data_IF_767954807929
#
_entry.id   IF_767954807929
#
_cell.length_a   1.000
_cell.length_b   1.000
_cell.length_c   1.000
_cell.angle_alpha   90.00
_cell.angle_beta   90.00
_cell.angle_gamma   90.00
#
_symmetry.space_group_name_H-M   'P 1'
#
loop_
_entity.id
_entity.type
_entity.pdbx_description
1 polymer ?
#
# COMPACT_ATOMS: atom_id res chain seq x y z
N UNK A 1 -25.18 82.93 9.50
CA UNK A 1 -24.82 81.47 9.12
C UNK A 1 -25.07 80.65 10.04
N UNK A 2 -25.92 79.53 10.29
CA UNK A 2 -25.77 78.67 10.83
C UNK A 2 -25.75 77.35 10.14
N UNK A 3 -24.63 76.56 10.48
CA UNK A 3 -24.00 75.57 9.95
C UNK A 3 -25.01 74.51 10.34
N UNK A 4 -25.63 73.23 9.76
CA UNK A 4 -26.01 72.50 10.48
C UNK A 4 -25.30 71.01 10.27
N UNK A 5 -24.84 70.33 11.08
CA UNK A 5 -23.85 69.02 10.87
C UNK A 5 -24.85 67.53 10.48
N UNK A 6 -24.78 67.16 10.15
CA UNK A 6 -25.75 66.23 9.35
C UNK A 6 -24.89 64.99 9.53
N UNK A 7 -25.40 64.09 10.86
CA UNK A 7 -24.56 63.01 11.51
C UNK A 7 -24.83 61.82 10.69
N UNK A 8 -24.33 61.02 9.77
CA UNK A 8 -25.13 59.54 8.81
C UNK A 8 -24.30 59.12 9.86
N UNK A 9 -25.53 57.90 10.71
CA UNK A 9 -25.27 56.94 11.57
C UNK A 9 -25.13 55.75 10.22
N UNK A 10 -24.05 55.47 10.65
CA UNK A 10 -23.93 54.18 9.27
C UNK A 10 -24.05 52.94 10.31
N UNK A 11 -25.05 51.80 10.44
CA UNK A 11 -25.70 50.67 10.73
C UNK A 11 -24.86 49.33 9.87
N UNK A 12 -23.71 49.01 10.36
CA UNK A 12 -22.99 47.59 9.93
C UNK A 12 -24.17 46.74 10.32
N UNK A 13 -24.71 46.18 9.52
CA UNK A 13 -25.59 45.08 9.75
C UNK A 13 -24.27 43.80 9.78
N UNK A 14 -24.52 43.09 10.61
CA UNK A 14 -23.41 42.10 10.40
C UNK A 14 -24.03 40.57 10.42
N UNK A 15 -24.24 40.07 9.19
CA UNK A 15 -24.90 38.80 9.10
C UNK A 15 -24.40 37.83 9.37
N UNK A 16 -24.65 37.28 10.39
CA UNK A 16 -24.32 35.52 10.78
C UNK A 16 -24.19 34.93 9.99
N UNK A 17 -23.74 34.48 8.91
CA UNK A 17 -24.16 33.55 7.65
C UNK A 17 -23.99 32.01 9.10
N UNK A 18 -25.06 31.23 9.27
CA UNK A 18 -25.19 30.30 9.74
C UNK A 18 -24.88 29.22 8.25
N UNK A 19 -23.26 29.14 8.16
CA UNK A 19 -23.26 27.69 7.82
C UNK A 19 -23.28 26.40 8.11
N UNK A 20 -24.84 26.36 8.02
CA UNK A 20 -24.97 25.05 8.35
C UNK A 20 -24.33 23.85 8.06
N UNK A 21 -23.54 23.22 8.86
CA UNK A 21 -22.61 21.86 8.20
C UNK A 21 -23.75 21.03 7.86
N UNK A 22 -24.40 20.98 6.55
CA UNK A 22 -25.01 19.45 6.35
C UNK A 22 -24.23 18.43 6.28
N UNK A 23 -24.37 17.80 7.85
CA UNK A 23 -23.86 16.25 7.40
C UNK A 23 -24.32 15.41 6.82
N UNK A 24 -24.11 14.84 5.92
CA UNK A 24 -24.91 13.97 5.03
C UNK A 24 -24.94 12.92 5.79
N UNK A 25 -26.41 12.07 5.68
CA UNK A 25 -26.12 10.68 6.39
C UNK A 25 -25.23 9.60 6.25
N UNK A 26 -24.84 9.18 6.98
CA UNK A 26 -23.81 7.69 6.84
C UNK A 26 -24.54 7.01 5.26
N UNK A 27 -23.33 6.60 4.52
CA UNK A 27 -23.54 5.68 3.26
C UNK A 27 -24.00 4.39 3.68
N UNK A 28 -25.46 3.64 4.29
CA UNK A 28 -25.66 2.43 4.83
C UNK A 28 -25.95 1.46 3.35
N UNK A 29 -25.91 2.10 1.74
CA UNK A 29 -25.73 0.90 0.70
C UNK A 29 -24.30 0.06 0.51
N UNK A 30 -24.71 -0.64 0.26
CA UNK A 30 -23.28 -1.54 -0.58
C UNK A 30 -22.77 -0.33 -1.78
N UNK A 31 -21.66 -0.54 -1.88
CA UNK A 31 -20.97 0.27 -3.07
C UNK A 31 -19.88 -0.36 -3.81
N UNK A 32 -19.17 -0.55 -4.73
CA UNK A 32 -17.78 -0.38 -5.70
C UNK A 32 -17.73 1.15 -6.22
N UNK A 33 -16.37 1.54 -5.61
CA UNK A 33 -16.00 2.79 -6.57
C UNK A 33 -14.64 2.70 -6.59
N UNK A 34 -14.13 3.61 -7.68
CA UNK A 34 -12.77 4.00 -7.60
C UNK A 34 -12.53 5.16 -7.11
N UNK A 35 -11.67 5.79 -6.39
CA UNK A 35 -11.29 7.13 -6.13
C UNK A 35 -9.97 7.46 -6.34
N UNK A 36 -9.70 8.50 -6.40
CA UNK A 36 -8.08 8.95 -6.22
C UNK A 36 -8.14 9.60 -4.71
N UNK A 37 -7.42 9.39 -3.79
CA UNK A 37 -6.69 9.88 -2.70
C UNK A 37 -5.20 10.23 -3.00
N UNK A 38 -5.59 11.42 -1.83
CA UNK A 38 -4.35 11.97 -1.52
C UNK A 38 -3.73 12.43 -0.24
N UNK A 39 -2.54 12.03 0.10
CA UNK A 39 -2.11 12.00 1.46
C UNK A 39 -0.53 12.49 1.77
N UNK A 40 -0.21 13.32 2.06
CA UNK A 40 1.33 14.19 2.11
C UNK A 40 1.75 14.71 0.62
N UNK A 41 0.69 14.81 0.00
CA UNK A 41 0.78 15.12 -1.43
C UNK A 41 1.38 14.19 -2.51
N UNK A 42 0.64 12.87 -2.19
CA UNK A 42 1.09 11.59 -2.29
C UNK A 42 -0.23 11.15 -3.06
N UNK A 43 -0.62 11.04 -4.28
CA UNK A 43 -1.71 11.04 -5.41
C UNK A 43 -1.59 9.42 -5.62
N UNK A 44 -2.96 8.62 -5.18
CA UNK A 44 -3.15 7.21 -5.58
C UNK A 44 -4.45 6.86 -5.94
N UNK A 45 -4.12 6.04 -7.08
CA UNK A 45 -6.06 5.32 -6.89
C UNK A 45 -6.18 4.32 -6.50
N UNK A 46 -7.36 4.37 -5.55
CA UNK A 46 -8.05 3.29 -4.75
C UNK A 46 -9.26 2.61 -5.25
N UNK A 47 -9.29 1.42 -5.32
CA UNK A 47 -10.52 0.84 -5.31
C UNK A 47 -11.64 0.39 -4.40
N UNK A 48 -12.06 0.87 -3.93
CA UNK A 48 -12.59 0.55 -2.31
C UNK A 48 -14.49 -0.32 -2.70
N UNK A 49 -14.38 -1.65 -1.97
CA UNK A 49 -15.51 -2.21 -1.78
C UNK A 49 -15.83 -2.28 -0.70
N UNK A 50 -17.43 -1.29 -0.69
CA UNK A 50 -17.94 -1.70 1.08
C UNK A 50 -18.82 -1.98 1.04
N UNK A 51 -19.39 -2.67 2.01
CA UNK A 51 -20.79 -3.77 1.72
C UNK A 51 -21.82 -2.62 2.67
N UNK A 52 -22.53 -3.59 2.69
CA UNK A 52 -23.64 -2.64 3.81
C UNK A 52 -23.34 -2.47 4.85
N UNK A 53 -24.32 -1.25 5.73
CA UNK A 53 -23.24 -0.72 6.91
C UNK A 53 -22.52 0.43 7.04
N UNK A 54 -22.39 0.96 8.49
CA UNK A 54 -21.21 2.16 8.45
C UNK A 54 -19.87 2.29 9.45
N UNK A 55 -20.07 0.77 9.90
CA UNK A 55 -18.65 0.01 10.07
C UNK A 55 -18.01 -0.92 10.27
N UNK A 56 -16.93 -1.14 9.68
CA UNK A 56 -16.27 -2.31 9.22
C UNK A 56 -14.41 -2.66 9.93
N UNK A 57 -14.05 -3.66 9.89
CA UNK A 57 -12.61 -3.58 9.40
C UNK A 57 -12.64 -3.34 8.14
N UNK A 58 -11.45 -3.01 7.99
CA UNK A 58 -10.64 -2.61 6.64
C UNK A 58 -9.44 -3.65 6.34
N UNK A 59 -9.66 -4.38 5.14
CA UNK A 59 -8.53 -4.86 4.12
C UNK A 59 -7.75 -4.57 3.36
N UNK A 60 -6.61 -3.41 3.50
CA UNK A 60 -6.10 -3.11 2.17
C UNK A 60 -5.41 -3.85 1.57
N UNK A 61 -5.62 -4.15 0.22
CA UNK A 61 -4.83 -5.41 -0.72
C UNK A 61 -3.57 -4.40 -1.67
N UNK A 62 -2.48 -5.01 -2.23
CA UNK A 62 -1.64 -4.75 -2.78
C UNK A 62 -1.40 -5.93 -4.22
N UNK A 63 -1.61 -5.17 -5.04
CA UNK A 63 -1.21 -6.47 -6.62
C UNK A 63 0.30 -6.54 -6.78
N UNK A 64 0.24 -7.44 -7.78
CA UNK A 64 1.55 -7.90 -8.13
C UNK A 64 1.92 -6.85 -9.32
N UNK A 65 3.12 -6.93 -9.41
CA UNK A 65 4.11 -5.97 -10.33
C UNK A 65 3.22 -6.11 -12.23
N UNK A 66 3.15 -4.71 -12.47
CA UNK A 66 2.54 -4.56 -13.72
C UNK A 66 3.34 -3.86 -14.75
N UNK A 67 3.49 -4.04 -15.85
CA UNK A 67 4.63 -3.27 -16.76
C UNK A 67 4.52 -1.88 -16.90
N UNK A 68 3.33 -1.40 -16.63
CA UNK A 68 2.40 0.14 -17.27
C UNK A 68 1.89 0.36 -16.51
N UNK A 69 1.62 1.87 -16.36
CA UNK A 69 0.64 2.18 -14.99
C UNK A 69 -0.31 2.44 -15.46
N UNK A 70 -0.71 2.44 -16.71
CA UNK A 70 -2.04 2.31 -17.91
C UNK A 70 -2.94 0.98 -17.08
N UNK A 71 -1.96 -0.08 -16.72
CA UNK A 71 -2.82 -1.33 -15.64
C UNK A 71 -2.59 -1.51 -14.78
N UNK A 72 -2.42 -0.48 -13.68
CA UNK A 72 -2.61 -0.43 -12.75
C UNK A 72 -4.01 -0.29 -11.64
N UNK A 73 -4.56 0.15 -12.83
CA UNK A 73 -6.33 0.15 -12.22
C UNK A 73 -6.71 -1.09 -12.19
N UNK A 74 -6.64 -1.94 -14.01
CA UNK A 74 -6.70 -2.84 -14.16
C UNK A 74 -6.51 -3.91 -13.04
N UNK A 75 -5.10 -4.10 -12.47
CA UNK A 75 -4.45 -5.01 -11.70
C UNK A 75 -5.27 -4.90 -10.46
N UNK A 76 -5.14 -3.76 -9.99
CA UNK A 76 -6.23 -3.22 -8.47
C UNK A 76 -7.72 -3.95 -8.52
N UNK A 77 -8.40 -3.81 -9.11
CA UNK A 77 -9.67 -4.33 -9.68
C UNK A 77 -9.58 -5.80 -9.48
N UNK A 78 -8.38 -6.77 -10.24
CA UNK A 78 -8.50 -7.94 -10.59
C UNK A 78 -8.33 -8.50 -9.12
N UNK A 79 -7.29 -7.68 -8.44
CA UNK A 79 -6.75 -8.13 -6.78
C UNK A 79 -7.95 -7.89 -6.14
N UNK A 80 -8.90 -6.82 -6.05
CA UNK A 80 -10.12 -7.00 -5.39
C UNK A 80 -10.93 -7.99 -5.70
N UNK A 81 -11.40 -8.51 -6.68
CA UNK A 81 -12.23 -9.52 -6.80
C UNK A 81 -11.58 -10.74 -6.65
N UNK A 82 -10.41 -10.66 -6.76
CA UNK A 82 -9.63 -12.41 -6.16
C UNK A 82 -9.81 -12.25 -4.20
N UNK A 83 -9.79 -11.32 -3.75
CA UNK A 83 -9.61 -11.37 -2.55
C UNK A 83 -10.91 -11.59 -1.92
N UNK A 84 -12.30 -11.08 -2.78
CA UNK A 84 -13.69 -11.27 -2.25
C UNK A 84 -14.25 -12.74 -2.56
N UNK A 85 -13.22 -13.24 -3.95
CA UNK A 85 -13.59 -14.54 -3.90
C UNK A 85 -13.19 -15.68 -2.91
N UNK A 86 -11.82 -15.23 -2.23
CA UNK A 86 -11.28 -16.57 -1.11
C UNK A 86 -11.42 -15.92 -0.06
N UNK A 87 -11.86 -14.93 0.42
CA UNK A 87 -12.43 -14.64 1.73
C UNK A 87 -13.97 -14.66 2.27
N UNK A 88 -13.77 -15.34 3.27
CA UNK A 88 -14.94 -16.28 3.96
C UNK A 88 -15.90 -15.61 4.87
N UNK A 89 -15.73 -14.51 4.77
CA UNK A 89 -16.60 -13.20 5.34
C UNK A 89 -16.93 -12.06 4.58
N UNK A 90 -17.96 -11.75 3.94
CA UNK A 90 -18.25 -10.34 3.33
C UNK A 90 -19.10 -9.33 4.19
N UNK A 91 -18.42 -9.14 5.57
CA UNK A 91 -18.45 -7.80 6.16
C UNK A 91 -17.43 -6.56 6.35
N UNK A 92 -16.22 -7.35 5.86
CA UNK A 92 -15.26 -6.53 5.65
C UNK A 92 -14.73 -5.17 4.35
N UNK A 93 -14.93 -4.59 4.79
CA UNK A 93 -14.40 -3.39 3.23
C UNK A 93 -12.80 -3.78 2.82
N UNK A 94 -12.74 -3.70 1.91
CA UNK A 94 -11.67 -3.90 0.62
C UNK A 94 -11.29 -2.73 0.10
N UNK A 95 -10.00 -2.46 0.01
CA UNK A 95 -9.80 -1.28 -0.53
C UNK A 95 -8.06 -1.55 -1.09
N UNK A 96 -8.43 -1.87 -2.41
CA UNK A 96 -7.26 -2.29 -3.54
C UNK A 96 -6.75 -1.06 -3.90
N UNK A 97 -5.25 -1.06 -3.82
CA UNK A 97 -4.37 0.35 -4.42
C UNK A 97 -4.20 -0.05 -5.70
N UNK A 98 -3.93 1.24 -6.67
CA UNK A 98 -3.49 1.19 -8.24
C UNK A 98 -2.60 1.69 -8.10
N UNK A 99 -0.97 1.04 -7.40
CA UNK A 99 0.30 1.72 -7.08
C UNK A 99 0.54 1.97 -8.33
N UNK A 100 1.48 3.32 -8.68
CA UNK A 100 2.60 3.50 -10.31
C UNK A 100 3.76 2.47 -10.34
N UNK A 101 4.10 2.04 -11.21
CA UNK A 101 5.26 1.11 -11.34
C UNK A 101 6.65 1.71 -12.14
N UNK A 102 5.66 2.20 -13.75
CA UNK A 102 6.52 2.58 -14.52
C UNK A 102 7.94 3.92 -14.07
N UNK A 103 8.31 3.97 -14.63
CA UNK A 103 10.03 5.14 -14.39
C UNK A 103 10.07 4.93 -12.81
N UNK A 104 9.83 3.89 -11.83
CA UNK A 104 10.15 4.33 -10.77
C UNK A 104 11.26 2.73 -10.32
N UNK A 105 12.29 2.59 -9.68
CA UNK A 105 13.27 1.94 -8.86
C UNK A 105 12.35 0.95 -8.13
N UNK A 106 12.64 -0.20 -8.36
CA UNK A 106 12.17 -1.28 -7.77
C UNK A 106 12.24 -0.85 -6.01
N UNK A 107 10.78 -1.07 -5.60
CA UNK A 107 10.61 -0.29 -4.16
C UNK A 107 10.18 0.84 -4.03
N UNK A 108 10.50 2.26 -5.07
CA UNK A 108 10.10 3.77 -4.45
C UNK A 108 8.72 3.68 -4.53
N UNK A 109 8.12 2.52 -5.73
CA UNK A 109 6.72 3.25 -5.24
C UNK A 109 5.66 2.49 -4.11
N UNK A 110 6.68 2.37 -2.96
CA UNK A 110 6.32 2.11 -1.03
C UNK A 110 5.03 3.11 -1.35
N UNK A 111 6.21 4.75 -1.51
CA UNK A 111 5.43 6.19 -0.98
C UNK A 111 3.86 5.79 -1.12
N UNK A 112 3.64 5.37 -2.22
CA UNK A 112 2.05 5.46 -3.24
C UNK A 112 1.28 4.11 -2.35
N UNK A 113 1.98 3.08 -1.60
CA UNK A 113 1.60 2.23 -0.54
C UNK A 113 1.62 2.73 0.38
N UNK A 114 2.42 3.17 1.22
CA UNK A 114 2.35 4.11 2.63
C UNK A 114 0.67 5.38 2.29
N UNK A 115 1.27 5.86 1.38
CA UNK A 115 -0.08 6.84 1.60
C UNK A 115 -1.63 7.03 1.80
N UNK A 116 -1.65 5.37 0.54
CA UNK A 116 -2.96 4.84 0.47
C UNK A 116 -3.13 4.12 2.19
N UNK A 117 -1.82 3.82 3.23
CA UNK A 117 -2.27 2.85 4.16
C UNK A 117 -2.66 4.18 5.37
N UNK A 118 -1.75 5.03 4.93
CA UNK A 118 -1.89 6.66 6.31
C UNK A 118 -3.43 7.49 5.79
N UNK A 119 -3.38 7.18 4.45
CA UNK A 119 -5.06 7.44 4.02
C UNK A 119 -6.14 6.98 4.72
N UNK A 120 -6.07 5.60 4.85
CA UNK A 120 -7.09 4.61 5.48
C UNK A 120 -6.99 4.92 6.80
N UNK A 121 -5.79 5.27 7.80
CA UNK A 121 -5.89 5.29 9.05
C UNK A 121 -6.09 6.64 9.35
N UNK A 122 -6.16 7.80 8.97
CA UNK A 122 -6.33 9.19 9.24
C UNK A 122 -7.56 9.87 8.74
N UNK A 123 -7.92 9.21 7.46
CA UNK A 123 -8.84 10.37 6.44
C UNK A 123 -9.97 9.73 6.27
N UNK A 124 -9.54 8.45 5.94
CA UNK A 124 -11.00 7.79 5.17
C UNK A 124 -11.85 7.56 5.69
N UNK A 125 -12.16 7.40 7.51
CA UNK A 125 -13.24 7.90 8.05
C UNK A 125 -14.14 9.01 8.01
N UNK A 126 -13.56 9.81 7.86
CA UNK A 126 -13.98 11.28 8.12
C UNK A 126 -14.26 11.61 6.50
N UNK A 127 -14.01 11.28 5.55
CA UNK A 127 -13.62 11.39 4.06
C UNK A 127 -15.07 10.75 3.50
N UNK A 128 -15.28 9.35 3.93
CA UNK A 128 -16.25 8.50 3.39
C UNK A 128 -17.45 8.45 4.46
N UNK A 129 -17.41 9.64 5.61
CA UNK A 129 -18.23 9.66 6.84
C UNK A 129 -19.01 7.98 7.27
N UNK A 130 -17.79 7.16 7.40
CA UNK A 130 -17.81 5.56 8.11
C UNK A 130 -17.05 5.48 9.66
N UNK A 131 -17.08 4.21 9.93
CA UNK A 131 -16.17 3.97 11.01
C UNK A 131 -15.12 2.92 10.84
N UNK A 132 -14.07 2.87 10.69
CA UNK A 132 -13.06 1.74 10.35
C UNK A 132 -12.46 1.63 11.97
N UNK A 133 -12.93 0.30 11.97
CA UNK A 133 -12.24 -0.26 13.37
C UNK A 133 -10.35 -0.84 13.05
N UNK A 134 -10.43 -2.14 12.28
CA UNK A 134 -9.09 -2.53 12.48
C UNK A 134 -8.87 -2.17 10.62
N UNK A 135 -7.11 -2.16 11.00
CA UNK A 135 -6.59 -2.20 9.23
C UNK A 135 -5.69 -3.42 9.24
N UNK A 136 -5.80 -4.09 8.12
CA UNK A 136 -5.27 -5.43 7.77
C UNK A 136 -4.58 -4.67 6.41
N UNK A 137 -3.16 -5.65 6.65
CA UNK A 137 -2.50 -5.62 4.72
C UNK A 137 -3.16 -6.99 4.29
N UNK A 138 -2.69 -6.82 3.10
CA UNK A 138 -2.24 -8.50 2.14
C UNK A 138 -1.90 -7.63 0.90
N UNK A 139 -0.74 -8.91 0.17
CA UNK A 139 -0.32 -8.84 -1.23
C UNK A 139 0.11 -10.11 -1.60
N UNK A 140 -0.18 -9.83 -2.83
CA UNK A 140 1.05 -11.04 -3.80
C UNK A 140 2.05 -10.75 -4.33
N UNK A 141 2.88 -11.42 -4.64
CA UNK A 141 4.26 -10.97 -4.90
C UNK A 141 4.99 -9.32 -5.07
N UNK A 142 5.11 -8.63 -5.38
CA UNK A 142 5.00 -7.28 -5.37
C UNK A 142 4.56 -6.54 -4.04
N UNK A 143 3.00 -7.09 -4.57
CA UNK A 143 1.85 -6.48 -3.40
C UNK A 143 2.37 -7.32 -1.98
N UNK A 144 2.76 -8.32 -1.99
CA UNK A 144 3.38 -8.79 -0.91
C UNK A 144 4.91 -8.65 0.13
N UNK A 145 5.66 -7.95 -1.20
CA UNK A 145 6.73 -7.29 -0.45
C UNK A 145 6.13 -5.45 -0.14
N UNK A 146 5.59 -5.18 -0.76
CA UNK A 146 4.91 -3.62 -0.31
C UNK A 146 4.27 -3.71 1.24
N UNK A 147 3.37 -4.95 1.30
CA UNK A 147 2.83 -5.33 2.89
C UNK A 147 3.88 -5.15 3.61
N UNK A 148 5.14 -6.25 3.57
CA UNK A 148 5.98 -6.87 4.47
C UNK A 148 6.97 -4.81 4.73
N UNK A 149 7.45 -4.59 4.05
CA UNK A 149 7.60 -3.35 4.09
C UNK A 149 6.90 -2.12 4.86
N UNK A 150 5.63 -1.95 4.76
CA UNK A 150 4.77 -1.37 5.70
C UNK A 150 5.10 -1.45 7.08
N UNK A 151 4.45 -3.17 7.18
CA UNK A 151 5.09 -3.54 8.57
C UNK A 151 6.48 -3.54 9.37
N UNK A 152 7.15 -2.84 8.82
CA UNK A 152 8.36 -2.54 9.16
C UNK A 152 8.14 -0.80 9.79
N UNK A 153 7.28 -0.22 8.97
CA UNK A 153 7.17 1.36 9.37
C UNK A 153 5.71 1.52 9.79
N UNK A 154 4.77 0.76 10.04
CA UNK A 154 3.54 1.08 10.41
C UNK A 154 2.74 0.04 10.97
N UNK A 155 1.72 0.25 12.60
CA UNK A 155 1.47 -1.03 13.16
C UNK A 155 0.27 -1.11 12.47
N UNK A 156 -0.22 -2.38 11.97
CA UNK A 156 -2.09 -2.43 12.00
C UNK A 156 -2.32 -3.86 12.67
N UNK A 157 -3.79 -4.52 12.38
CA UNK A 157 -3.83 -5.37 13.25
C UNK A 157 -3.69 -6.69 12.48
N UNK A 158 -2.96 -6.92 11.88
CA UNK A 158 -2.28 -7.67 10.53
C UNK A 158 -2.11 -7.97 9.34
N UNK A 159 -1.19 -8.54 8.57
CA UNK A 159 -0.58 -8.68 7.78
C UNK A 159 -0.08 -10.00 6.60
N UNK A 160 -0.61 -9.76 5.62
CA UNK A 160 -0.37 -11.58 5.06
C UNK A 160 0.43 -10.96 3.38
N UNK A 161 1.39 -11.23 3.68
CA UNK A 161 2.70 -11.77 2.50
C UNK A 161 2.40 -13.01 2.04
N UNK A 162 1.76 -13.11 0.63
CA UNK A 162 1.47 -14.03 -0.24
C UNK A 162 2.91 -13.68 -1.24
N UNK A 163 3.89 -15.23 -1.65
CA UNK A 163 4.85 -15.67 -2.13
C UNK A 163 5.91 -13.88 -2.56
N UNK A 164 5.75 -13.11 -1.24
CA UNK A 164 5.90 -12.08 -1.48
C UNK A 164 7.65 -11.42 -2.04
N UNK A 165 8.11 -11.29 -2.89
CA UNK A 165 9.45 -10.95 -3.99
C UNK A 165 9.32 -9.37 -4.71
N UNK A 166 10.69 -9.27 -4.59
CA UNK A 166 11.68 -10.30 -4.53
C UNK A 166 12.72 -10.31 -3.61
N UNK A 167 12.79 -11.32 -2.84
CA UNK A 167 13.79 -11.51 -1.82
C UNK A 167 15.15 -11.26 -1.61
N UNK A 168 15.92 -11.27 -3.03
CA UNK A 168 17.34 -11.04 -3.12
C UNK A 168 17.58 -10.27 -4.46
N UNK A 169 17.37 -9.14 -4.48
CA UNK A 169 17.49 -8.64 -6.32
C UNK A 169 19.48 -8.73 -6.62
N UNK A 170 20.12 -8.87 -5.60
CA UNK A 170 21.38 -8.96 -6.09
C UNK A 170 21.10 -10.35 -6.43
N UNK A 171 21.18 -11.17 -5.88
CA UNK A 171 21.20 -12.75 -6.77
C UNK A 171 20.48 -12.99 -8.14
N UNK A 172 19.63 -12.31 -8.09
CA UNK A 172 18.26 -12.45 -9.04
C UNK A 172 19.10 -11.46 -10.36
N UNK A 173 19.23 -10.15 -10.37
CA UNK A 173 19.99 -9.35 -11.31
C UNK A 173 21.35 -9.93 -11.99
N UNK A 174 22.06 -10.56 -11.03
CA UNK A 174 23.50 -11.35 -11.16
C UNK A 174 23.24 -12.19 -12.36
N UNK A 175 21.81 -13.22 -12.28
CA UNK A 175 21.80 -14.33 -13.10
C UNK A 175 21.06 -14.20 -14.28
N UNK A 176 20.46 -12.55 -14.29
CA UNK A 176 20.43 -12.01 -15.42
C UNK A 176 21.38 -11.10 -16.04
N UNK A 177 22.61 -10.36 -15.54
CA UNK A 177 24.07 -9.99 -16.40
C UNK A 177 24.73 -10.96 -16.55
N UNK A 178 24.78 -12.56 -15.89
CA UNK A 178 25.28 -13.72 -16.75
C UNK A 178 24.90 -14.13 -17.78
N UNK A 179 23.18 -13.91 -18.07
CA UNK A 179 22.54 -14.60 -19.39
C UNK A 179 22.09 -15.89 -19.12
N UNK A 180 21.78 -16.17 -17.25
CA UNK A 180 21.34 -17.51 -17.30
C UNK A 180 19.67 -17.24 -16.90
N UNK A 181 19.46 -16.57 -16.80
CA UNK A 181 17.93 -16.31 -16.71
C UNK A 181 17.59 -15.07 -17.70
N UNK A 182 16.76 -14.98 -19.17
CA UNK A 182 16.18 -14.02 -19.20
C UNK A 182 16.33 -12.35 -18.34
N UNK A 183 17.03 -11.16 -18.96
CA UNK A 183 16.76 -10.24 -18.88
C UNK A 183 15.20 -9.28 -18.62
N UNK A 184 15.13 -8.82 -17.08
CA UNK A 184 13.99 -8.16 -16.91
C UNK A 184 14.08 -6.35 -16.71
N UNK A 185 13.10 -5.67 -17.15
CA UNK A 185 13.04 -4.46 -16.62
C UNK A 185 13.05 -3.83 -15.60
N UNK A 186 13.00 -4.88 -14.22
CA UNK A 186 13.69 -4.57 -13.19
C UNK A 186 15.22 -4.03 -13.05
N UNK A 187 16.11 -4.88 -13.03
CA UNK A 187 17.39 -5.30 -13.55
C UNK A 187 17.72 -4.37 -14.22
N UNK A 188 17.24 -4.44 -15.26
CA UNK A 188 17.80 -3.22 -16.05
C UNK A 188 17.85 -2.44 -16.11
N UNK A 189 16.92 -1.54 -15.41
CA UNK A 189 16.62 -0.39 -14.52
C UNK A 189 17.55 0.38 -13.69
N UNK A 190 17.89 -0.86 -12.90
CA UNK A 190 18.20 -1.03 -11.44
C UNK A 190 20.23 -0.51 -12.10
N UNK A 191 20.35 -1.51 -13.09
CA UNK A 191 21.96 -1.68 -13.87
C UNK A 191 22.62 -0.08 -14.28
N UNK A 192 21.00 0.27 -15.28
CA UNK A 192 21.53 1.85 -16.15
C UNK A 192 21.29 3.16 -14.69
N UNK A 193 20.97 2.47 -13.62
CA UNK A 193 21.05 3.91 -12.27
C UNK A 193 22.57 3.35 -11.89
N UNK A 194 22.53 2.19 -11.06
CA UNK A 194 23.68 1.95 -10.21
C UNK A 194 24.96 0.99 -10.81
N UNK A 195 24.74 0.76 -12.15
CA UNK A 195 25.98 -0.13 -12.56
C UNK A 195 25.22 -1.23 -12.19
N UNK A 196 26.32 -2.34 -12.66
CA UNK A 196 26.16 -3.89 -12.25
C UNK A 196 25.78 -4.36 -10.58
N UNK A 197 25.86 -5.58 -10.42
CA UNK A 197 25.42 -6.09 -9.34
C UNK A 197 27.17 -6.04 -8.38
N UNK A 198 27.71 -6.47 -9.10
CA UNK A 198 29.43 -6.59 -8.98
C UNK A 198 29.94 -5.36 -9.05
N UNK A 199 29.86 -4.31 -9.51
CA UNK A 199 30.08 -2.62 -8.62
C UNK A 199 29.31 -2.18 -7.44
N UNK A 200 27.91 -2.31 -7.45
CA UNK A 200 27.78 -1.92 -6.28
C UNK A 200 26.16 -3.03 -5.90
N UNK A 201 26.24 -3.75 -4.98
CA UNK A 201 25.67 -4.62 -4.80
C UNK A 201 24.45 -4.45 -3.69
N UNK A 202 25.22 -2.91 -2.80
CA UNK A 202 24.41 -2.36 -2.08
C UNK A 202 23.06 -1.92 -2.26
N UNK A 203 23.27 -1.47 -3.28
CA UNK A 203 21.83 -0.67 -4.08
C UNK A 203 21.01 -1.78 -4.51
N UNK A 204 21.43 -2.68 -4.89
CA UNK A 204 20.44 -3.98 -5.02
C UNK A 204 19.96 -4.81 -3.80
N UNK A 205 20.62 -4.82 -2.69
CA UNK A 205 20.06 -5.19 -1.30
C UNK A 205 19.35 -4.36 -0.66
N UNK A 206 19.31 -3.15 -0.43
CA UNK A 206 18.39 -2.17 0.19
C UNK A 206 17.12 -2.45 -0.64
N UNK A 207 17.08 -2.99 -1.45
CA UNK A 207 15.79 -3.59 -2.56
C UNK A 207 15.49 -4.25 -2.24
N UNK A 208 16.14 -5.63 -1.95
CA UNK A 208 15.91 -6.95 -1.47
C UNK A 208 14.80 -7.02 -0.69
N UNK A 209 13.72 -7.95 -0.19
CA UNK A 209 13.21 -8.15 1.20
C UNK A 209 13.83 -8.64 2.13
N UNK A 210 15.39 -9.39 1.68
CA UNK A 210 16.16 -9.88 2.83
C UNK A 210 17.05 -8.43 3.64
N UNK A 211 16.49 -7.42 3.46
CA UNK A 211 16.99 -6.08 4.15
C UNK A 211 16.20 -5.70 5.08
N UNK A 212 14.85 -6.29 4.94
CA UNK A 212 13.13 -5.88 5.34
C UNK A 212 13.27 -7.22 6.55
N UNK A 213 13.70 -7.57 7.17
CA UNK A 213 13.41 -9.02 7.94
C UNK A 213 13.40 -8.86 9.75
N UNK A 214 13.32 -7.66 9.85
CA UNK A 214 13.52 -7.00 11.33
C UNK A 214 12.17 -5.88 11.81
N UNK A 215 12.10 -5.45 12.75
CA UNK A 215 11.11 -4.52 13.03
C UNK A 215 9.49 -4.88 12.70
N UNK A 216 9.20 -5.43 12.38
CA UNK A 216 7.72 -5.80 11.77
C UNK A 216 7.27 -5.60 13.46
N UNK A 217 5.97 -4.48 13.17
CA UNK A 217 5.02 -3.69 14.15
C UNK A 217 4.04 -4.54 14.49
N UNK A 218 3.61 -5.79 13.56
CA UNK A 218 2.35 -6.18 13.91
C UNK A 218 2.69 -7.27 13.38
N UNK A 219 1.70 -8.71 13.62
CA UNK A 219 1.74 -10.17 13.43
C UNK A 219 1.17 -9.82 11.75
N UNK A 220 2.83 -11.13 11.41
CA UNK A 220 2.82 -10.90 9.90
C UNK A 220 2.92 -13.05 9.49
N UNK A 221 2.08 -12.85 8.47
CA UNK A 221 1.75 -14.50 7.80
C UNK A 221 2.60 -14.47 6.45
N UNK A 222 3.53 -15.16 6.57
CA UNK A 222 4.20 -15.41 4.75
C UNK A 222 3.36 -16.45 4.67
N UNK A 223 2.74 -16.57 3.38
CA UNK A 223 2.40 -17.92 2.58
C UNK A 223 3.55 -18.03 1.08
N UNK A 224 4.12 -18.86 1.63
CA UNK A 224 4.84 -19.35 -0.03
C UNK A 224 4.52 -20.81 -0.53
N UNK A 225 4.61 -20.69 -1.95
CA UNK A 225 4.89 -22.01 -2.41
C UNK A 225 5.82 -22.95 -2.78
N UNK A 226 5.77 -23.68 -2.43
CA UNK A 226 7.32 -24.56 -2.66
C UNK A 226 7.47 -24.92 -4.13
N UNK A 227 6.61 -24.87 -4.83
CA UNK A 227 6.75 -25.05 -6.40
C UNK A 227 6.96 -23.82 -6.96
N UNK A 228 7.53 -22.69 -6.24
CA UNK A 228 7.91 -21.24 -7.06
C UNK A 228 8.80 -21.14 -8.03
N UNK A 229 9.34 -20.00 -8.26
CA UNK A 229 10.55 -19.94 -9.06
C UNK A 229 11.80 -20.45 -8.76
N UNK A 230 12.82 -21.30 -9.14
CA UNK A 230 14.05 -21.35 -8.24
C UNK A 230 14.68 -19.85 -8.00
N UNK A 231 14.57 -18.99 -8.54
CA UNK A 231 15.08 -17.72 -7.84
C UNK A 231 14.75 -17.55 -6.63
N UNK A 232 13.18 -17.40 -6.13
CA UNK A 232 12.34 -17.17 -5.00
C UNK A 232 12.91 -18.11 -4.24
N UNK A 233 12.71 -19.59 -4.17
CA UNK A 233 12.93 -20.26 -3.66
C UNK A 233 14.79 -20.74 -2.93
N UNK A 234 15.30 -20.03 -4.04
CA UNK A 234 16.77 -20.10 -3.53
C UNK A 234 17.05 -19.34 -2.12
N UNK A 235 16.53 -18.15 -2.09
CA UNK A 235 16.57 -17.07 -1.12
C UNK A 235 15.75 -17.46 -0.11
N UNK A 236 14.77 -17.81 -0.19
CA UNK A 236 13.51 -18.42 0.69
C UNK A 236 14.20 -18.60 2.44
N UNK A 237 15.13 -19.81 2.17
CA UNK A 237 15.73 -20.42 3.59
C UNK A 237 16.41 -19.21 4.28
N UNK A 238 16.80 -18.19 3.29
CA UNK A 238 17.46 -17.26 4.58
C UNK A 238 17.05 -16.14 4.79
N UNK A 239 15.79 -16.15 4.05
CA UNK A 239 14.82 -14.71 4.29
C UNK A 239 14.10 -15.89 5.64
N UNK A 240 13.44 -16.61 6.20
CA UNK A 240 12.96 -17.18 7.30
C UNK A 240 13.63 -17.15 8.30
N UNK A 241 15.01 -17.94 7.66
CA UNK A 241 16.09 -17.99 9.30
C UNK A 241 16.28 -16.62 9.74
N UNK A 242 16.49 -15.57 9.10
CA UNK A 242 16.72 -14.23 9.61
C UNK A 242 15.21 -13.73 10.15
N UNK A 243 14.11 -13.84 10.07
CA UNK A 243 12.76 -13.56 10.76
C UNK A 243 12.73 -14.39 11.75
N UNK A 244 12.97 -15.36 11.95
CA UNK A 244 13.47 -16.06 12.88
C UNK A 244 13.82 -15.89 14.19
N UNK A 245 15.24 -15.25 13.87
CA UNK A 245 16.02 -14.76 14.55
C UNK A 245 15.85 -13.33 15.38
N UNK A 246 14.54 -12.57 14.16
CA UNK A 246 13.83 -11.40 15.04
C UNK A 246 13.79 -10.87 16.41
N UNK A 247 14.27 -10.31 17.07
CA UNK A 247 13.73 -10.33 18.38
C UNK A 247 12.97 -9.13 18.49
N UNK A 248 13.08 -8.22 17.53
CA UNK A 248 11.98 -7.05 18.35
C UNK A 248 10.69 -6.97 17.08
N UNK A 249 10.50 -8.43 16.43
CA UNK A 249 9.39 -8.20 15.52
C UNK A 249 8.50 -8.31 17.00
N UNK A 250 7.04 -8.55 15.94
CA UNK A 250 5.67 -8.84 16.61
C UNK A 250 5.67 -10.76 15.37
N UNK A 251 4.78 -10.99 15.96
CA UNK A 251 4.63 -12.65 15.58
C UNK A 251 4.89 -12.93 14.58
N UNK A 252 5.47 -13.51 13.79
CA UNK A 252 5.83 -14.06 12.58
C UNK A 252 5.31 -15.57 12.40
N UNK A 253 4.89 -15.98 11.34
CA UNK A 253 4.36 -17.09 11.10
C UNK A 253 5.05 -17.56 9.38
N UNK A 254 4.71 -18.41 9.12
CA UNK A 254 5.58 -18.88 7.97
C UNK A 254 4.10 -20.46 7.57
N UNK A 255 3.83 -20.42 6.35
CA UNK A 255 2.64 -21.14 5.24
C UNK A 255 3.29 -21.69 3.98
N UNK A 256 3.98 -23.05 4.55
CA UNK A 256 4.32 -23.37 2.91
C UNK A 256 3.28 -24.72 2.05
#
# INVERSE_FOLDING_TARGET
>A
MKTTILSVLFILLIACSNDSITVMPPQTEAYVITKTIEYNGVSVDVVIDKPEGTEFDVLLVYHGTVLYDSLALQAANTTLDKYKSILDRNDMMIISVAYPEENLLFGDNILYAEAALLWVKHSASQELNLSMNKVFLSGHSQGGYLVTRLNTMHSTNGVVANAPGPLNLVFRCQLEEDGLIPAGITCSFLADTYGSTSTNPDAYFERSLLNFTSGFKSDILFVQGLNDSPIQMHSWPTFTEQIEDCSDCAETQFLE
#
